data_IF_153257730081
#
_entry.id   IF_153257730081
#
_cell.length_a   1.000
_cell.length_b   1.000
_cell.length_c   1.000
_cell.angle_alpha   90.00
_cell.angle_beta   90.00
_cell.angle_gamma   90.00
#
_symmetry.space_group_name_H-M   'P 1'
#
loop_
_entity.id
_entity.type
_entity.pdbx_description
1 polymer ?
#
# COMPACT_ATOMS: atom_id res chain seq x y z
N UNK A 1 -29.35 31.73 -60.39
CA UNK A 1 -28.53 32.50 -59.49
C UNK A 1 -27.58 31.45 -59.39
N UNK A 2 -26.40 32.04 -59.44
CA UNK A 2 -24.96 31.21 -59.67
C UNK A 2 -24.13 31.00 -58.16
N UNK A 3 -23.93 29.20 -57.76
CA UNK A 3 -23.64 29.24 -56.71
C UNK A 3 -21.96 29.89 -56.54
N UNK A 4 -21.50 30.69 -55.94
CA UNK A 4 -20.31 31.08 -55.48
C UNK A 4 -19.65 29.97 -54.39
N UNK A 5 -18.23 29.23 -55.35
CA UNK A 5 -17.47 28.09 -54.32
C UNK A 5 -16.09 29.30 -53.59
N UNK A 6 -16.22 29.24 -52.49
CA UNK A 6 -15.02 29.71 -51.59
C UNK A 6 -14.15 29.13 -51.05
N UNK A 7 -12.74 29.35 -52.21
CA UNK A 7 -11.36 28.60 -51.90
C UNK A 7 -11.43 29.09 -50.14
N UNK A 8 -10.75 27.48 -49.54
CA UNK A 8 -10.21 27.66 -48.55
C UNK A 8 -8.72 27.50 -48.37
N UNK A 9 -8.21 28.80 -48.76
CA UNK A 9 -6.42 28.51 -48.16
C UNK A 9 -6.12 27.96 -46.91
N UNK A 10 -5.40 26.37 -46.92
CA UNK A 10 -4.70 26.36 -46.38
C UNK A 10 -3.46 26.74 -45.52
N UNK A 11 -3.17 27.47 -44.57
CA UNK A 11 -1.85 27.87 -43.97
C UNK A 11 -1.18 26.54 -43.21
N UNK A 12 -0.08 26.27 -44.11
CA UNK A 12 0.68 25.65 -43.21
C UNK A 12 1.99 26.36 -42.10
N UNK A 13 1.02 26.35 -41.33
CA UNK A 13 1.72 26.53 -40.34
C UNK A 13 3.07 25.61 -39.52
N UNK A 14 4.34 25.83 -39.26
CA UNK A 14 5.71 24.93 -39.11
C UNK A 14 5.34 24.78 -38.10
N UNK A 15 5.67 23.18 -37.89
CA UNK A 15 5.75 21.78 -37.08
C UNK A 15 6.45 22.60 -35.77
N UNK A 16 6.76 23.47 -35.01
CA UNK A 16 7.93 23.63 -33.99
C UNK A 16 7.38 22.05 -33.00
N UNK A 17 8.68 21.08 -33.05
CA UNK A 17 8.98 20.02 -32.83
C UNK A 17 8.54 20.68 -30.92
N UNK A 18 7.75 19.93 -29.96
CA UNK A 18 7.16 20.08 -29.05
C UNK A 18 8.05 19.19 -28.46
N UNK A 19 9.31 19.83 -28.01
CA UNK A 19 10.21 18.91 -27.11
C UNK A 19 9.55 18.84 -25.74
N UNK A 20 9.23 17.47 -25.41
CA UNK A 20 8.41 16.98 -24.06
C UNK A 20 9.13 17.15 -22.76
N UNK A 21 9.76 18.67 -22.44
CA UNK A 21 9.71 18.75 -21.28
C UNK A 21 8.59 18.94 -20.01
N UNK A 22 8.40 17.75 -19.33
CA UNK A 22 6.66 17.68 -18.82
C UNK A 22 7.19 18.29 -17.51
N UNK A 23 6.68 19.23 -17.51
CA UNK A 23 6.23 19.88 -15.86
C UNK A 23 5.46 19.40 -15.26
N UNK A 24 6.66 18.85 -14.60
CA UNK A 24 5.93 17.62 -13.12
C UNK A 24 5.23 18.82 -12.34
N UNK A 25 4.40 18.15 -11.30
CA UNK A 25 3.56 18.95 -10.39
C UNK A 25 4.70 19.67 -9.97
N UNK A 26 4.60 21.08 -9.60
CA UNK A 26 5.38 21.65 -8.64
C UNK A 26 5.27 21.60 -6.98
N UNK A 27 6.36 21.42 -6.39
CA UNK A 27 6.99 20.95 -4.93
C UNK A 27 5.77 21.42 -3.83
N UNK A 28 5.39 20.04 -3.40
CA UNK A 28 4.45 20.86 -1.87
C UNK A 28 5.02 21.07 -0.85
N UNK A 29 4.72 21.10 0.13
CA UNK A 29 4.56 21.58 1.68
C UNK A 29 5.42 20.53 2.55
N UNK A 30 6.43 21.04 2.60
CA UNK A 30 7.26 20.08 3.45
C UNK A 30 7.62 20.48 5.18
N UNK A 31 8.08 20.12 5.81
CA UNK A 31 8.61 20.55 7.07
C UNK A 31 10.16 20.68 7.06
N UNK A 32 11.24 21.05 7.59
CA UNK A 32 12.39 21.94 7.75
C UNK A 32 13.55 20.49 7.80
N UNK A 33 12.80 19.33 7.90
CA UNK A 33 13.84 18.14 8.00
C UNK A 33 13.40 17.24 7.02
N UNK A 34 12.60 17.61 5.66
CA UNK A 34 12.04 16.29 4.77
C UNK A 34 11.87 17.23 3.73
N UNK A 35 13.72 16.64 2.47
CA UNK A 35 13.50 17.56 1.60
C UNK A 35 12.75 16.63 0.13
N UNK A 36 12.45 17.32 -0.54
CA UNK A 36 11.47 16.75 -2.15
C UNK A 36 12.68 16.77 -3.10
N UNK A 37 12.85 15.58 -3.59
CA UNK A 37 14.12 15.13 -4.50
C UNK A 37 13.79 15.19 -5.67
N UNK A 38 12.19 14.26 -6.29
CA UNK A 38 12.23 14.64 -7.34
C UNK A 38 10.91 13.62 -7.86
N UNK A 39 9.91 13.98 -8.61
CA UNK A 39 8.61 13.10 -9.05
C UNK A 39 9.24 11.94 -9.91
N UNK A 40 8.34 10.70 -9.88
CA UNK A 40 8.22 9.81 -10.93
C UNK A 40 6.86 9.50 -11.52
N UNK A 41 6.77 9.77 -12.64
CA UNK A 41 5.43 9.53 -13.33
C UNK A 41 5.33 8.20 -13.18
N UNK A 42 4.15 7.86 -12.64
CA UNK A 42 3.31 6.35 -12.67
C UNK A 42 1.80 6.86 -12.46
N UNK A 43 1.33 6.03 -13.44
CA UNK A 43 0.00 6.00 -13.63
C UNK A 43 -1.29 6.84 -13.16
N UNK A 44 -1.15 8.41 -13.23
CA UNK A 44 -2.01 9.16 -12.70
C UNK A 44 -3.21 9.08 -12.66
N UNK A 45 -3.68 8.96 -11.46
CA UNK A 45 -5.22 8.80 -11.24
C UNK A 45 -5.70 7.53 -11.16
N UNK A 46 -4.85 6.40 -11.32
CA UNK A 46 -4.96 5.28 -11.21
C UNK A 46 -4.08 4.25 -10.42
N UNK A 47 -3.18 4.54 -9.90
CA UNK A 47 -1.78 4.32 -8.75
C UNK A 47 -2.67 3.21 -7.71
N UNK A 48 -2.77 2.14 -7.44
CA UNK A 48 -3.65 1.26 -6.69
C UNK A 48 -2.14 0.67 -4.91
N UNK A 49 -2.03 0.41 -5.71
CA UNK A 49 -0.84 -0.67 -4.36
C UNK A 49 0.75 -0.90 -4.86
N UNK A 50 1.40 -0.69 -3.84
CA UNK A 50 3.20 -0.92 -4.27
C UNK A 50 3.97 -1.86 -3.03
N UNK A 51 4.55 -2.45 -3.27
CA UNK A 51 6.00 -3.07 -2.66
C UNK A 51 7.00 -3.17 -2.89
N UNK A 52 7.62 -3.17 -2.14
CA UNK A 52 9.63 -3.32 -1.83
C UNK A 52 10.19 -4.81 -1.89
N UNK A 53 10.37 -5.69 -2.70
CA UNK A 53 11.39 -6.77 -2.29
C UNK A 53 12.61 -6.61 -2.90
N UNK A 54 13.78 -6.46 -1.92
CA UNK A 54 14.86 -6.34 -1.91
C UNK A 54 15.35 -5.12 -2.88
N UNK A 55 15.65 -5.09 -4.32
CA UNK A 55 16.20 -3.66 -4.64
C UNK A 55 14.63 -3.21 -5.85
N UNK A 56 13.55 -4.40 -5.79
CA UNK A 56 12.59 -4.03 -6.81
C UNK A 56 11.52 -3.74 -5.93
N UNK A 57 10.79 -2.47 -7.30
CA UNK A 57 9.48 -1.87 -6.32
C UNK A 57 8.58 -2.32 -7.31
N UNK A 58 7.46 -3.07 -7.07
CA UNK A 58 5.81 -3.29 -7.97
C UNK A 58 5.24 -2.26 -7.42
N UNK A 59 4.62 -1.65 -8.64
CA UNK A 59 3.40 -0.69 -8.71
C UNK A 59 2.36 -1.28 -9.61
N UNK A 60 1.10 -1.56 -8.85
CA UNK A 60 -0.25 -1.69 -9.61
C UNK A 60 -0.79 -0.20 -9.89
N UNK A 61 -1.61 -0.16 -11.01
CA UNK A 61 -2.69 0.46 -11.63
C UNK A 61 -3.86 -0.27 -11.55
N UNK A 62 -4.58 0.44 -12.31
CA UNK A 62 -6.46 -0.30 -12.45
C UNK A 62 -5.65 -0.60 -14.08
N UNK A 63 -5.07 -0.88 -14.40
CA UNK A 63 -4.56 -1.12 -16.28
C UNK A 63 -3.25 -1.86 -16.19
N UNK A 64 -2.67 -2.12 -15.55
CA UNK A 64 -1.51 -2.50 -15.48
C UNK A 64 -0.56 -2.39 -13.97
N UNK A 65 0.66 -3.75 -13.87
CA UNK A 65 1.58 -3.18 -13.31
C UNK A 65 2.93 -3.03 -13.53
N UNK A 66 3.83 -2.33 -12.91
CA UNK A 66 5.07 -1.82 -13.35
C UNK A 66 5.82 -2.35 -11.99
N UNK A 67 7.36 -2.94 -12.64
CA UNK A 67 8.06 -3.17 -11.96
C UNK A 67 9.67 -2.06 -12.00
N UNK A 68 10.21 -1.36 -11.22
CA UNK A 68 10.92 -0.73 -10.89
C UNK A 68 12.44 -1.66 -10.47
N UNK A 69 13.71 -1.08 -11.26
CA UNK A 69 15.17 -1.31 -9.69
C UNK A 69 15.04 -0.23 -9.56
N UNK A 70 15.22 -0.14 -8.16
CA UNK A 70 15.59 0.92 -7.23
C UNK A 70 16.83 0.75 -6.26
N UNK A 71 17.72 -0.11 -7.26
CA UNK A 71 19.37 0.00 -6.76
C UNK A 71 19.84 1.59 -6.48
N UNK A 72 19.26 2.50 -7.41
CA UNK A 72 19.73 3.99 -7.13
C UNK A 72 18.32 4.27 -6.91
N UNK A 73 18.20 4.69 -5.71
CA UNK A 73 16.58 4.76 -5.34
C UNK A 73 16.80 6.12 -5.61
N UNK A 74 17.38 7.20 -6.19
CA UNK A 74 17.26 8.72 -6.45
C UNK A 74 16.52 8.16 -8.29
N UNK A 75 17.16 7.18 -8.53
CA UNK A 75 17.27 7.56 -10.24
C UNK A 75 16.43 5.79 -10.28
N UNK A 76 15.00 5.37 -9.87
CA UNK A 76 14.65 4.41 -10.27
C UNK A 76 14.68 4.16 -11.74
N UNK A 77 14.79 2.74 -12.29
CA UNK A 77 14.59 2.47 -13.87
C UNK A 77 13.56 1.16 -14.24
N UNK A 78 12.74 2.21 -14.77
CA UNK A 78 11.59 1.34 -15.03
C UNK A 78 12.13 -0.02 -15.86
N UNK A 79 11.65 -1.24 -15.32
CA UNK A 79 12.22 -2.36 -16.45
C UNK A 79 10.85 -2.95 -16.92
N UNK A 80 9.38 -2.72 -16.23
CA UNK A 80 8.58 -3.16 -16.98
C UNK A 80 7.26 -2.68 -17.19
N UNK A 81 6.21 -3.02 -17.99
CA UNK A 81 4.95 -2.35 -17.80
C UNK A 81 4.24 -3.14 -17.91
N UNK A 82 3.60 -4.13 -17.82
CA UNK A 82 2.83 -5.52 -17.90
C UNK A 82 1.41 -5.06 -17.87
N UNK A 83 0.52 -4.74 -19.15
CA UNK A 83 -0.73 -4.06 -19.24
C UNK A 83 -1.71 -5.48 -19.04
N UNK A 84 -2.71 -5.13 -18.37
CA UNK A 84 -3.91 -5.65 -17.96
C UNK A 84 -4.36 -6.01 -19.36
N UNK A 85 -4.78 -7.35 -19.89
CA UNK A 85 -5.56 -7.65 -21.32
C UNK A 85 -6.61 -7.58 -21.22
N UNK A 86 -7.80 -7.32 -21.90
CA UNK A 86 -9.10 -7.51 -21.85
C UNK A 86 -9.46 -9.22 -21.86
N UNK A 87 -9.77 -9.96 -20.89
CA UNK A 87 -10.83 -11.11 -20.65
C UNK A 87 -11.91 -10.85 -21.38
N UNK A 88 -12.34 -11.21 -22.46
CA UNK A 88 -13.59 -11.81 -23.15
C UNK A 88 -14.73 -11.68 -21.93
N UNK A 89 -14.35 -11.88 -20.88
CA UNK A 89 -15.08 -12.20 -19.96
C UNK A 89 -15.44 -11.16 -18.94
N UNK A 90 -14.67 -10.27 -18.53
CA UNK A 90 -14.81 -8.78 -18.23
C UNK A 90 -14.96 -7.86 -19.44
N UNK A 91 -15.85 -7.83 -20.45
CA UNK A 91 -16.33 -6.74 -21.26
C UNK A 91 -15.42 -6.12 -21.49
N UNK A 92 -13.74 -6.53 -21.94
CA UNK A 92 -13.31 -5.70 -22.74
C UNK A 92 -12.04 -4.72 -22.67
N UNK A 93 -11.88 -4.21 -21.52
CA UNK A 93 -11.32 -3.34 -21.13
C UNK A 93 -10.05 -3.29 -20.34
N UNK A 94 -9.64 -4.59 -20.10
CA UNK A 94 -8.56 -4.79 -19.02
C UNK A 94 -8.20 -4.15 -17.67
N UNK A 95 -9.49 -3.51 -17.32
CA UNK A 95 -9.85 -3.17 -16.07
C UNK A 95 -9.59 -4.19 -14.41
N UNK A 96 -8.91 -3.36 -13.73
CA UNK A 96 -8.97 -4.45 -12.39
C UNK A 96 -8.48 -3.46 -11.42
N UNK A 97 -9.64 -3.87 -10.33
CA UNK A 97 -10.10 -3.03 -9.12
C UNK A 97 -10.37 -3.48 -8.01
N UNK A 98 -9.93 -3.75 -6.88
CA UNK A 98 -8.97 -2.70 -5.88
C UNK A 98 -7.48 -3.91 -5.90
N UNK A 99 -6.15 -3.43 -5.23
CA UNK A 99 -4.97 -4.06 -4.96
C UNK A 99 -3.94 -3.15 -4.63
N UNK A 100 -4.51 -3.20 -3.07
CA UNK A 100 -3.86 -1.66 -2.63
C UNK A 100 -2.59 -2.61 -1.90
N UNK A 101 -2.15 -3.49 -1.54
CA UNK A 101 -1.13 -4.04 -1.17
C UNK A 101 -0.62 -5.50 -2.10
N UNK A 102 0.40 -5.31 -2.42
CA UNK A 102 0.67 -5.84 -3.70
C UNK A 102 1.44 -7.07 -2.91
N UNK A 103 0.90 -8.75 -3.06
CA UNK A 103 1.03 -9.46 -2.80
C UNK A 103 2.47 -10.34 -3.89
N UNK A 104 3.53 -10.35 -3.39
CA UNK A 104 4.81 -10.52 -4.05
C UNK A 104 5.86 -11.48 -3.10
N UNK A 105 6.18 -12.42 -3.61
CA UNK A 105 7.98 -12.98 -3.06
C UNK A 105 9.19 -12.73 -4.32
N UNK A 106 8.80 -11.63 -5.26
CA UNK A 106 9.73 -11.76 -6.19
C UNK A 106 9.86 -12.70 -7.53
N UNK A 107 9.19 -13.72 -7.09
CA UNK A 107 9.53 -14.67 -7.69
C UNK A 107 8.07 -15.30 -9.11
N UNK A 108 6.73 -14.93 -8.20
CA UNK A 108 5.47 -14.34 -8.68
C UNK A 108 5.04 -13.26 -8.14
N UNK A 109 3.53 -12.95 -8.95
CA UNK A 109 2.98 -11.54 -8.14
C UNK A 109 1.29 -12.13 -8.38
N UNK A 110 0.65 -11.64 -6.95
CA UNK A 110 -0.59 -11.91 -7.29
C UNK A 110 -1.36 -10.71 -7.34
N UNK A 111 -2.30 -10.27 -8.46
CA UNK A 111 -2.95 -9.17 -8.29
C UNK A 111 -4.30 -9.95 -8.05
N UNK A 112 -4.35 -9.75 -6.65
CA UNK A 112 -6.19 -9.82 -6.27
C UNK A 112 -6.98 -8.83 -6.91
N UNK A 113 -8.13 -9.37 -7.47
CA UNK A 113 -9.08 -8.37 -7.90
C UNK A 113 -10.16 -8.36 -7.08
N UNK A 114 -10.98 -7.28 -6.85
CA UNK A 114 -12.30 -7.18 -5.97
C UNK A 114 -13.59 -6.57 -7.28
N UNK A 115 -13.27 -5.81 -7.81
CA UNK A 115 -13.95 -5.10 -8.68
C UNK A 115 -13.57 -5.70 -10.22
N UNK A 116 -14.22 -5.49 -11.61
CA UNK A 116 -15.49 -5.78 -11.53
C UNK A 116 -16.35 -7.50 -10.78
N UNK A 117 -15.12 -8.36 -11.03
CA UNK A 117 -15.04 -9.75 -10.20
C UNK A 117 -13.84 -9.99 -9.27
N UNK A 118 -14.62 -10.64 -8.11
CA UNK A 118 -13.41 -10.76 -7.60
C UNK A 118 -12.44 -12.17 -8.26
N UNK A 119 -11.18 -11.78 -8.87
CA UNK A 119 -10.49 -12.73 -9.77
C UNK A 119 -9.19 -12.76 -8.57
N UNK A 120 -8.39 -13.48 -8.93
CA UNK A 120 -7.09 -13.98 -8.89
C UNK A 120 -6.21 -14.05 -9.86
N UNK A 121 -5.03 -13.22 -10.44
CA UNK A 121 -4.09 -12.98 -11.04
C UNK A 121 -2.91 -13.62 -11.03
N UNK A 122 -1.96 -14.91 -11.24
CA UNK A 122 -0.68 -15.15 -10.78
C UNK A 122 0.03 -14.36 -11.75
N UNK A 123 1.24 -14.06 -11.79
CA UNK A 123 2.35 -13.45 -13.03
C UNK A 123 3.12 -14.23 -12.25
N UNK A 124 3.86 -14.61 -12.92
CA UNK A 124 5.69 -15.41 -13.11
C UNK A 124 6.14 -13.36 -13.16
N UNK A 125 7.09 -13.27 -12.09
CA UNK A 125 7.91 -12.11 -12.12
C UNK A 125 9.43 -12.40 -12.18
N UNK A 126 9.61 -13.47 -12.52
CA UNK A 126 11.35 -13.63 -11.98
C UNK A 126 11.80 -13.38 -12.76
N UNK A 127 11.40 -13.36 -14.42
CA UNK A 127 12.27 -12.27 -15.13
C UNK A 127 11.39 -10.91 -14.85
N UNK A 128 12.17 -9.97 -14.21
CA UNK A 128 11.16 -8.42 -13.91
C UNK A 128 11.16 -8.05 -15.36
N UNK A 129 11.70 -7.95 -16.97
CA UNK A 129 11.69 -7.54 -17.72
C UNK A 129 10.55 -7.81 -19.12
N UNK A 130 10.07 -9.39 -18.37
CA UNK A 130 9.03 -9.97 -19.10
C UNK A 130 8.27 -10.66 -17.89
N UNK A 131 7.18 -9.96 -17.17
CA UNK A 131 5.90 -11.01 -16.54
C UNK A 131 5.10 -11.56 -17.45
N UNK A 132 4.74 -12.98 -16.94
CA UNK A 132 3.93 -13.78 -17.79
C UNK A 132 2.84 -13.82 -17.12
N UNK A 133 1.37 -13.97 -17.51
CA UNK A 133 0.31 -14.22 -16.48
C UNK A 133 0.31 -16.12 -16.69
N UNK A 134 0.60 -16.57 -15.29
CA UNK A 134 0.81 -17.97 -15.11
C UNK A 134 -0.32 -18.39 -15.30
N UNK A 135 -1.80 -18.05 -14.33
CA UNK A 135 -3.24 -18.35 -13.93
C UNK A 135 -3.98 -17.43 -13.70
N UNK A 136 -5.53 -17.26 -13.96
CA UNK A 136 -6.53 -17.03 -13.47
C UNK A 136 -7.41 -17.53 -12.80
N UNK A 137 -8.27 -17.39 -12.18
CA UNK A 137 -8.90 -17.75 -11.15
C UNK A 137 -10.05 -16.61 -11.14
N UNK A 138 -11.50 -17.26 -11.09
CA UNK A 138 -12.52 -16.30 -10.58
C UNK A 138 -13.12 -16.68 -10.03
N UNK A 139 -13.19 -15.23 -9.04
CA UNK A 139 -14.24 -15.74 -7.70
C UNK A 139 -13.32 -15.59 -6.57
N UNK A 140 -12.52 -15.80 -6.09
CA UNK A 140 -11.37 -16.52 -4.89
C UNK A 140 -10.89 -15.14 -4.59
N UNK A 141 -10.75 -13.57 -5.28
CA UNK A 141 -10.18 -12.12 -5.19
C UNK A 141 -10.92 -11.91 -3.70
N UNK A 142 -10.37 -10.79 -3.78
CA UNK A 142 -10.89 -9.88 -2.51
C UNK A 142 -10.14 -8.45 -2.58
N UNK A 143 -10.53 -7.61 -1.75
CA UNK A 143 -9.50 -5.97 -1.70
C UNK A 143 -7.99 -5.79 -1.55
N UNK A 144 -7.74 -6.91 -0.85
CA UNK A 144 -6.23 -7.22 -0.56
C UNK A 144 -5.90 -8.55 -0.53
N UNK A 145 -4.54 -9.27 -0.99
CA UNK A 145 -4.39 -10.68 -0.33
C UNK A 145 -2.69 -10.09 -0.32
N UNK A 146 -2.24 -11.40 0.95
CA UNK A 146 -0.76 -11.53 0.98
C UNK A 146 -0.17 -13.20 0.92
N UNK A 147 1.01 -13.07 0.40
CA UNK A 147 1.54 -14.21 0.25
C UNK A 147 2.17 -14.92 1.53
N UNK A 148 1.93 -16.26 1.89
CA UNK A 148 2.05 -16.96 3.29
C UNK A 148 3.18 -17.78 2.52
N UNK A 149 3.97 -17.81 3.56
CA UNK A 149 5.29 -18.90 3.58
C UNK A 149 6.01 -19.23 2.32
N UNK A 150 6.80 -18.15 1.94
CA UNK A 150 7.19 -17.58 0.07
C UNK A 150 6.66 -17.87 -0.62
N UNK A 151 4.76 -17.09 -0.36
CA UNK A 151 4.02 -17.43 -1.52
C UNK A 151 3.62 -19.07 -1.88
N UNK A 152 3.69 -19.97 -1.05
CA UNK A 152 2.98 -21.61 -0.96
C UNK A 152 1.66 -21.14 -0.89
N UNK A 153 0.74 -20.12 -0.08
CA UNK A 153 0.00 -19.78 0.26
C UNK A 153 -0.73 -18.61 -0.42
N UNK A 154 -1.82 -18.13 -0.47
CA UNK A 154 -2.68 -17.08 -0.50
C UNK A 154 -3.31 -16.98 0.61
N UNK A 155 -3.71 -15.76 1.86
CA UNK A 155 -4.80 -15.32 2.51
C UNK A 155 -5.06 -14.10 1.85
N UNK A 156 -6.25 -14.31 1.81
CA UNK A 156 -7.39 -12.72 0.57
C UNK A 156 -7.98 -12.18 2.28
N UNK A 157 -8.12 -10.53 2.29
CA UNK A 157 -9.07 -10.36 3.46
C UNK A 157 -9.73 -10.81 3.43
N UNK A 158 -10.94 -11.23 2.35
CA UNK A 158 -12.41 -11.86 2.83
C UNK A 158 -12.14 -12.90 3.53
N UNK A 159 -11.03 -13.91 4.35
CA UNK A 159 -10.90 -14.92 4.64
C UNK A 159 -10.61 -16.29 3.54
N UNK A 160 -10.44 -16.34 2.75
CA UNK A 160 -9.89 -17.13 1.82
C UNK A 160 -8.95 -17.34 1.85
N UNK A 161 -8.25 -18.54 1.32
CA UNK A 161 -7.23 -19.41 1.28
C UNK A 161 -7.00 -19.85 0.04
N UNK A 162 -6.18 -19.72 -1.00
CA UNK A 162 -5.27 -20.42 -1.91
C UNK A 162 -4.01 -21.44 -1.62
N UNK A 163 -3.74 -22.31 -1.98
CA UNK A 163 -2.50 -23.14 -2.42
C UNK A 163 -1.92 -22.55 -3.82
N UNK A 164 -0.88 -22.21 -3.49
CA UNK A 164 0.11 -21.39 -4.24
C UNK A 164 0.93 -22.48 -4.74
N UNK A 165 1.28 -23.60 -4.46
CA UNK A 165 2.36 -24.48 -4.31
C UNK A 165 2.98 -24.78 -5.71
N UNK A 166 1.71 -25.01 -6.46
CA UNK A 166 1.99 -24.86 -8.08
C UNK A 166 1.06 -23.57 -8.30
N UNK A 167 1.54 -22.20 -8.66
CA UNK A 167 1.39 -21.25 -9.17
C UNK A 167 0.74 -21.13 -10.77
N UNK A 168 0.51 -22.13 -11.65
CA UNK A 168 0.03 -22.29 -12.76
C UNK A 168 -0.92 -22.80 -12.48
N UNK A 169 -1.29 -23.92 -11.66
CA UNK A 169 -2.88 -24.37 -11.18
C UNK A 169 -3.01 -24.07 -9.57
N UNK A 170 -3.54 -22.78 -9.37
CA UNK A 170 -3.78 -23.04 -7.97
C UNK A 170 -5.11 -23.04 -7.57
N UNK A 171 -5.48 -23.65 -6.17
CA UNK A 171 -6.61 -24.41 -5.86
C UNK A 171 -6.66 -23.32 -4.66
N UNK A 172 -8.48 -23.10 -4.46
CA UNK A 172 -8.99 -22.69 -3.44
C UNK A 172 -9.10 -23.57 -2.75
N UNK A 173 -9.09 -23.40 -1.02
CA UNK A 173 -8.99 -24.07 -0.29
C UNK A 173 -10.65 -24.32 0.37
N UNK A 174 -11.65 -25.20 0.10
CA UNK A 174 -12.86 -24.90 1.10
C UNK A 174 -12.64 -24.99 2.40
N UNK A 175 -12.15 -23.93 2.91
CA UNK A 175 -11.83 -23.62 4.15
C UNK A 175 -12.12 -21.49 4.01
N UNK A 176 -12.22 -20.99 4.89
CA UNK A 176 -11.90 -19.74 5.61
C UNK A 176 -10.49 -19.52 6.92
N UNK A 177 -9.69 -18.88 6.68
CA UNK A 177 -8.97 -18.52 7.97
C UNK A 177 -9.00 -17.96 9.05
N UNK A 178 -10.43 -17.27 8.94
CA UNK A 178 -11.44 -16.67 9.53
C UNK A 178 -12.38 -17.62 10.68
N UNK A 179 -12.29 -18.80 9.94
CA UNK A 179 -13.06 -19.94 10.87
C UNK A 179 -12.87 -20.29 11.79
N UNK A 180 -14.00 -20.27 12.67
CA UNK A 180 -13.70 -20.23 14.57
C UNK A 180 -12.99 -18.73 15.21
N UNK A 181 -12.75 -18.21 14.40
CA UNK A 181 -11.90 -16.74 14.99
C UNK A 181 -12.90 -15.92 15.65
N UNK A 182 -12.51 -15.04 16.45
CA UNK A 182 -13.32 -13.99 16.73
C UNK A 182 -13.51 -12.86 15.76
N UNK A 183 -12.74 -12.53 14.47
CA UNK A 183 -13.00 -11.92 13.20
C UNK A 183 -13.45 -12.73 12.29
N UNK A 184 -14.64 -12.29 11.77
CA UNK A 184 -14.92 -13.06 10.25
C UNK A 184 -14.94 -12.44 8.62
N UNK A 185 -13.50 -11.69 9.20
CA UNK A 185 -13.07 -10.60 7.65
C UNK A 185 -11.74 -9.73 8.62
N UNK A 186 -11.00 -9.36 7.31
CA UNK A 186 -10.11 -8.16 7.53
C UNK A 186 -10.18 -7.24 6.38
N UNK A 187 -9.35 -6.43 6.71
CA UNK A 187 -9.09 -5.14 5.13
C UNK A 187 -8.19 -5.78 4.73
N UNK A 188 -7.34 -5.90 5.54
CA UNK A 188 -5.54 -6.90 5.08
C UNK A 188 -5.18 -7.80 5.85
N UNK A 189 -4.28 -8.64 5.43
CA UNK A 189 -3.45 -9.28 6.25
C UNK A 189 -1.81 -9.52 5.84
N UNK A 190 -1.07 -9.32 6.67
CA UNK A 190 0.09 -9.36 6.65
C UNK A 190 1.13 -10.33 6.99
N UNK A 191 2.12 -10.89 6.57
CA UNK A 191 3.16 -12.23 6.79
C UNK A 191 4.34 -11.48 7.38
N UNK A 192 4.42 -10.97 8.41
CA UNK A 192 5.43 -10.62 9.47
C UNK A 192 6.95 -11.03 9.81
N UNK A 193 6.61 -12.51 9.33
CA UNK A 193 7.85 -13.74 9.57
C UNK A 193 7.12 -14.95 9.06
N UNK A 194 7.89 -15.84 8.17
CA UNK A 194 7.31 -17.49 7.85
C UNK A 194 6.52 -17.94 8.90
N UNK A 195 5.17 -17.91 8.15
CA UNK A 195 3.84 -18.69 9.30
C UNK A 195 3.07 -17.63 10.11
N UNK A 196 3.93 -16.63 10.66
CA UNK A 196 3.59 -15.70 11.82
C UNK A 196 2.48 -14.60 10.65
N UNK A 197 1.49 -14.61 11.12
CA UNK A 197 0.55 -13.63 10.40
C UNK A 197 0.12 -12.39 11.05
N UNK A 198 -0.01 -11.18 10.67
CA UNK A 198 -0.60 -10.35 11.18
C UNK A 198 -2.16 -10.17 10.56
N UNK A 199 -3.13 -9.47 11.27
CA UNK A 199 -4.61 -9.32 10.27
C UNK A 199 -5.02 -7.88 11.05
N UNK A 200 -5.56 -7.27 9.72
CA UNK A 200 -5.87 -5.74 10.23
C UNK A 200 -7.57 -6.30 10.23
N UNK A 201 -8.10 -6.64 11.15
CA UNK A 201 -9.45 -7.18 11.25
C UNK A 201 -10.08 -6.98 12.84
N UNK A 202 -11.04 -6.78 12.83
CA UNK A 202 -12.02 -6.43 14.17
C UNK A 202 -12.42 -7.69 14.52
N UNK A 203 -11.85 -7.90 16.00
CA UNK A 203 -10.67 -7.69 16.86
C UNK A 203 -9.24 -8.20 15.64
N UNK A 204 -8.31 -7.34 16.05
CA UNK A 204 -6.82 -7.17 15.37
C UNK A 204 -6.41 -8.50 15.87
N UNK A 205 -6.07 -9.82 14.93
CA UNK A 205 -5.54 -10.81 15.27
C UNK A 205 -3.71 -11.62 15.20
N UNK A 206 -3.43 -11.82 15.50
CA UNK A 206 -1.69 -12.10 15.73
C UNK A 206 -2.18 -13.94 15.05
N UNK A 207 -1.54 -14.75 14.01
CA UNK A 207 -1.89 -15.98 13.81
C UNK A 207 -0.65 -16.77 13.40
N UNK A 208 -0.91 -18.08 13.66
CA UNK A 208 0.23 -19.17 12.99
C UNK A 208 0.19 -19.91 12.20
N UNK A 209 0.02 -19.95 11.32
CA UNK A 209 0.08 -20.49 10.00
C UNK A 209 1.39 -21.73 10.00
N UNK A 210 2.43 -21.95 10.56
CA UNK A 210 2.95 -22.62 9.86
C UNK A 210 3.72 -24.00 10.05
N UNK A 211 2.31 -24.87 11.32
CA UNK A 211 2.08 -26.22 11.12
C UNK A 211 0.65 -26.51 10.11
N UNK A 212 -0.05 -25.93 9.76
CA UNK A 212 -1.33 -25.83 9.14
C UNK A 212 -1.92 -24.50 8.91
N UNK A 213 -1.72 -24.10 7.61
CA UNK A 213 -1.17 -22.79 6.72
C UNK A 213 -3.01 -22.78 6.27
N UNK A 214 -3.95 -24.04 6.17
CA UNK A 214 -5.47 -24.21 6.36
C UNK A 214 -5.95 -23.36 7.41
N UNK A 215 -5.33 -24.28 8.35
CA UNK A 215 -6.24 -23.64 9.87
C UNK A 215 -4.92 -22.92 10.52
N UNK A 216 -4.86 -21.84 10.12
CA UNK A 216 -3.55 -21.11 11.08
C UNK A 216 -4.27 -21.36 12.72
N UNK A 217 -3.46 -21.00 13.74
CA UNK A 217 -3.38 -21.10 15.28
C UNK A 217 -4.10 -19.58 15.53
N UNK A 218 -4.81 -19.14 16.11
CA UNK A 218 -4.74 -17.55 16.80
C UNK A 218 -4.09 -17.74 18.06
N UNK A 219 -3.09 -16.95 17.95
CA UNK A 219 -2.21 -16.15 19.02
C UNK A 219 -2.43 -15.33 19.74
N UNK A 220 -2.86 -14.28 19.69
CA UNK A 220 -3.50 -13.00 20.13
C UNK A 220 -4.52 -12.62 19.47
N UNK A 221 -5.13 -11.55 20.39
CA UNK A 221 -6.08 -10.54 20.15
C UNK A 221 -5.85 -9.21 20.58
N UNK A 222 -5.97 -7.85 19.37
CA UNK A 222 -6.08 -6.61 20.26
C UNK A 222 -7.50 -6.26 20.88
N UNK A 223 -7.49 -5.32 21.51
CA UNK A 223 -8.81 -4.35 22.12
C UNK A 223 -9.61 -3.64 21.07
N UNK A 224 -10.63 -4.02 20.45
CA UNK A 224 -10.91 -3.67 19.21
C UNK A 224 -11.99 -1.87 19.68
N UNK A 225 -11.96 -1.61 20.74
CA UNK A 225 -12.40 -0.47 21.54
C UNK A 225 -11.43 0.48 21.74
N UNK A 226 -10.05 0.21 21.05
CA UNK A 226 -9.33 1.56 21.59
C UNK A 226 -9.09 2.00 19.94
N UNK A 227 -9.41 1.25 18.93
CA UNK A 227 -9.41 1.35 17.39
C UNK A 227 -10.75 2.66 16.99
N UNK A 228 -9.91 3.63 16.67
CA UNK A 228 -10.64 4.26 15.48
C UNK A 228 -11.23 4.33 13.85
N UNK A 229 -11.79 4.56 13.16
CA UNK A 229 -11.88 3.65 11.98
C UNK A 229 -12.01 2.78 11.13
N UNK A 230 -11.59 1.96 10.67
CA UNK A 230 -11.73 0.39 10.28
C UNK A 230 -9.98 0.40 10.32
N UNK A 231 -9.80 -0.51 10.89
CA UNK A 231 -8.53 -1.76 10.73
C UNK A 231 -7.95 -2.08 9.55
N UNK A 232 -6.61 -1.48 9.12
CA UNK A 232 -6.33 -1.13 7.50
C UNK A 232 -5.57 -1.67 7.01
N UNK A 233 -3.83 -1.40 7.77
CA UNK A 233 -2.55 -1.53 7.63
C UNK A 233 -1.94 -1.97 8.88
N UNK A 234 -0.89 -3.10 8.78
CA UNK A 234 0.01 -3.43 9.85
C UNK A 234 1.21 -3.90 9.46
N UNK A 235 2.00 -3.40 10.95
CA UNK A 235 3.56 -4.09 10.67
C UNK A 235 4.22 -4.18 12.02
N UNK A 236 5.07 -5.73 11.65
CA UNK A 236 5.24 -6.21 12.62
C UNK A 236 6.94 -5.76 12.76
N UNK A 237 7.90 -5.14 13.50
CA UNK A 237 8.87 -4.48 13.27
C UNK A 237 10.15 -5.70 13.20
N UNK A 238 11.11 -5.68 12.87
CA UNK A 238 12.16 -6.72 13.53
C UNK A 238 12.08 -8.10 13.01
N UNK A 239 10.65 -8.43 11.92
CA UNK A 239 10.28 -9.68 11.63
C UNK A 239 9.28 -10.67 13.01
N UNK A 240 8.33 -9.85 13.44
CA UNK A 240 7.77 -10.11 14.09
C UNK A 240 8.51 -10.13 15.58
N UNK A 241 9.34 -9.83 15.88
CA UNK A 241 10.53 -9.57 17.44
C UNK A 241 10.33 -8.39 18.40
N UNK A 242 10.15 -7.66 18.08
CA UNK A 242 10.18 -6.38 18.42
C UNK A 242 9.00 -6.36 19.29
N UNK A 243 9.05 -5.96 20.68
CA UNK A 243 8.26 -5.33 21.81
C UNK A 243 7.21 -4.65 21.16
N UNK A 244 6.95 -3.92 20.12
CA UNK A 244 6.30 -3.20 19.95
C UNK A 244 5.90 -3.43 18.27
N UNK A 245 4.67 -3.52 17.59
CA UNK A 245 4.09 -3.85 17.05
C UNK A 245 2.80 -3.04 16.34
N UNK A 246 2.85 -2.29 14.89
CA UNK A 246 2.12 -1.38 14.40
C UNK A 246 1.21 -1.67 13.67
N UNK A 247 0.19 0.12 13.42
CA UNK A 247 -1.16 -0.42 12.81
C UNK A 247 -1.63 0.39 12.11
N UNK A 248 -1.98 0.38 10.83
CA UNK A 248 -2.75 1.52 10.31
C UNK A 248 -4.21 1.61 10.58
N UNK A 249 -5.71 2.28 10.82
CA UNK A 249 -6.45 2.63 10.45
C UNK A 249 -7.31 3.35 9.60
N UNK A 250 -8.60 3.26 8.83
CA UNK A 250 -8.81 4.49 8.08
C UNK A 250 -10.43 5.18 7.88
N UNK A 251 -10.16 6.32 8.32
CA UNK A 251 -11.73 6.83 7.27
C UNK A 251 -11.54 7.46 6.45
N UNK A 252 -12.44 7.18 4.92
CA UNK A 252 -12.57 7.95 3.99
C UNK A 252 -13.72 8.67 3.73
N UNK A 253 -13.61 9.32 2.96
CA UNK A 253 -14.76 10.65 2.35
C UNK A 253 -15.00 11.18 3.82
N UNK A 254 -14.08 11.48 4.70
CA UNK A 254 -14.07 12.37 5.78
C UNK A 254 -13.73 13.89 5.51
N UNK A 255 -14.36 14.82 5.16
CA UNK A 255 -14.41 16.43 5.08
C UNK A 255 -13.31 17.15 6.35
N UNK A 256 -13.65 16.35 7.56
CA UNK A 256 -12.82 17.14 8.68
C UNK A 256 -11.80 15.86 9.70
N UNK A 257 -10.67 16.19 9.94
CA UNK A 257 -10.31 15.33 10.79
C UNK A 257 -10.52 15.50 12.32
N UNK A 258 -10.83 14.46 13.00
CA UNK A 258 -10.96 14.64 14.28
C UNK A 258 -10.77 13.28 15.08
N UNK A 259 -11.36 13.23 16.46
CA UNK A 259 -10.86 12.27 17.23
C UNK A 259 -11.25 10.99 16.63
N UNK A 260 -12.31 10.86 15.60
CA UNK A 260 -12.88 9.44 15.33
C UNK A 260 -12.04 8.92 13.94
N UNK A 261 -11.55 10.18 13.47
CA UNK A 261 -10.61 9.34 11.87
C UNK A 261 -9.59 8.55 12.54
N UNK A 262 -9.35 7.36 11.39
CA UNK A 262 -8.62 6.41 11.42
C UNK A 262 -6.94 7.31 11.63
N UNK A 263 -6.01 6.26 12.40
CA UNK A 263 -5.23 6.94 13.04
C UNK A 263 -4.04 5.63 12.88
N UNK A 264 -2.61 5.90 13.08
CA UNK A 264 -1.55 5.44 13.55
C UNK A 264 -1.12 5.25 15.14
N UNK A 265 -1.16 3.45 15.03
CA UNK A 265 -1.52 2.65 16.75
C UNK A 265 -0.20 2.30 16.76
N UNK A 266 0.06 2.69 18.06
CA UNK A 266 1.17 1.49 18.52
C UNK A 266 0.58 0.16 19.57
N UNK A 267 0.92 -0.94 19.52
CA UNK A 267 0.45 -1.78 21.05
C UNK A 267 1.53 -2.83 21.12
N UNK A 268 2.03 -2.80 22.73
CA UNK A 268 2.36 -4.15 23.16
C UNK A 268 2.61 -5.34 23.03
N UNK A 269 3.47 -6.15 22.17
CA UNK A 269 3.14 -7.44 21.62
C UNK A 269 4.12 -8.18 23.08
N UNK A 270 4.94 -7.40 23.73
CA UNK A 270 6.28 -8.04 24.66
C UNK A 270 5.28 -9.33 25.25
N UNK A 271 4.22 -9.23 25.87
CA UNK A 271 3.66 -10.89 26.66
C UNK A 271 2.99 -11.17 25.87
N UNK A 272 2.35 -11.33 24.65
CA UNK A 272 1.13 -11.80 23.84
C UNK A 272 1.17 -13.09 23.82
N UNK A 273 2.27 -14.09 24.18
CA UNK A 273 2.27 -15.48 24.28
C UNK A 273 1.81 -16.31 25.21
N UNK A 274 2.36 -15.29 26.54
CA UNK A 274 1.38 -15.07 27.57
C UNK A 274 -0.13 -14.85 27.95
N UNK A 275 -0.23 -13.90 27.28
CA UNK A 275 -1.81 -13.03 28.07
C UNK A 275 -2.42 -13.06 26.69
N UNK A 276 -2.17 -13.50 25.60
CA UNK A 276 -3.15 -14.10 24.36
C UNK A 276 -3.53 -12.74 23.78
N UNK A 277 -2.88 -11.64 24.08
CA UNK A 277 -3.55 -10.29 24.34
C UNK A 277 -2.27 -9.52 23.44
N UNK A 278 -2.84 -8.32 22.97
CA UNK A 278 -1.77 -7.03 22.25
C UNK A 278 -2.56 -5.91 22.81
N UNK A 279 -1.84 -5.19 24.05
CA UNK A 279 -2.15 -4.26 24.68
C UNK A 279 -1.71 -2.72 24.14
N UNK A 280 -2.89 -1.84 24.09
CA UNK A 280 -2.82 -0.48 23.21
C UNK A 280 -1.70 0.31 24.47
N UNK A 281 -0.74 1.27 23.75
CA UNK A 281 0.04 2.24 24.09
C UNK A 281 -0.42 3.77 23.52
N UNK A 282 -0.53 3.46 22.04
CA UNK A 282 -0.94 5.05 21.63
C UNK A 282 -1.56 4.86 20.37
N UNK A 283 -1.54 6.62 19.90
CA UNK A 283 -2.10 6.66 19.03
C UNK A 283 -1.89 8.07 18.48
N UNK A 284 -2.03 8.45 17.28
CA UNK A 284 -1.12 9.44 16.09
C UNK A 284 -2.49 9.31 15.82
N UNK A 285 -3.19 10.63 15.71
CA UNK A 285 -4.16 11.71 14.55
C UNK A 285 -4.17 12.36 13.74
N UNK A 286 -4.46 12.60 12.52
CA UNK A 286 -4.18 13.40 12.06
C UNK A 286 -5.36 14.94 12.49
N UNK A 287 -4.87 16.29 12.39
CA UNK A 287 -5.91 17.48 12.61
C UNK A 287 -5.94 18.07 11.32
N UNK A 288 -7.20 19.13 11.61
CA UNK A 288 -7.45 20.25 10.79
C UNK A 288 -5.94 21.54 11.19
N UNK A 289 -5.96 21.88 9.79
CA UNK A 289 -4.78 23.20 9.72
C UNK A 289 -5.16 23.70 8.80
N UNK A 290 -3.77 23.76 8.35
CA UNK A 290 -3.23 24.49 6.76
C UNK A 290 -1.67 23.60 6.35
N UNK A 291 -2.09 24.30 4.90
CA UNK A 291 -1.03 23.76 4.19
C UNK A 291 0.00 23.99 4.99
N UNK A 292 0.46 25.01 5.28
CA UNK A 292 1.90 25.52 5.84
C UNK A 292 2.02 25.00 7.31
N UNK A 293 1.41 24.41 8.08
CA UNK A 293 1.40 23.71 9.13
C UNK A 293 1.13 21.84 8.55
N UNK A 294 1.52 21.72 7.67
CA UNK A 294 1.37 20.41 7.10
C UNK A 294 -0.60 19.76 7.45
N UNK A 295 -1.37 20.46 7.90
CA UNK A 295 -2.87 19.95 7.82
C UNK A 295 -3.51 20.19 6.94
N UNK A 296 -3.54 19.83 5.58
CA UNK A 296 -4.50 20.89 4.58
C UNK A 296 -5.70 20.34 5.00
N UNK A 297 -6.84 20.96 3.92
CA UNK A 297 -8.01 20.88 4.20
C UNK A 297 -8.61 19.17 3.51
N UNK A 298 -8.89 18.73 4.32
CA UNK A 298 -9.52 17.25 4.32
C UNK A 298 -10.90 17.14 2.88
N UNK A 299 -10.64 16.63 1.81
CA UNK A 299 -11.64 16.40 0.71
C UNK A 299 -12.23 15.39 0.04
N UNK A 300 -11.28 14.10 -0.34
CA UNK A 300 -12.30 13.51 -1.18
C UNK A 300 -11.83 12.24 -0.11
N UNK A 301 -10.63 11.90 -0.58
CA UNK A 301 -10.63 10.79 0.99
C UNK A 301 -10.42 11.21 2.23
N UNK A 302 -9.59 12.14 2.33
CA UNK A 302 -9.91 12.89 3.98
C UNK A 302 -8.32 12.69 4.88
N UNK A 303 -8.51 12.17 5.64
CA UNK A 303 -7.47 12.22 6.68
C UNK A 303 -7.58 11.30 7.85
N UNK A 304 -6.47 10.35 6.58
CA UNK A 304 -6.28 9.03 7.68
C UNK A 304 -4.76 8.62 7.77
N UNK A 305 -4.15 8.00 8.61
CA UNK A 305 -3.35 7.35 8.49
C UNK A 305 -3.66 5.85 7.06
N UNK A 306 -2.82 5.81 6.45
CA UNK A 306 -2.96 4.70 5.63
C UNK A 306 -1.92 3.49 5.44
N UNK A 307 -1.30 3.01 4.19
CA UNK A 307 -0.13 2.10 3.97
C UNK A 307 0.99 3.03 4.66
N UNK A 308 2.09 2.33 5.40
CA UNK A 308 3.04 2.91 5.96
C UNK A 308 4.45 1.88 6.43
N UNK A 309 5.39 2.30 6.52
CA UNK A 309 6.29 1.44 6.51
C UNK A 309 7.56 1.47 7.61
N UNK A 310 8.12 0.97 8.64
CA UNK A 310 9.09 1.38 9.60
C UNK A 310 10.36 1.23 8.92
N UNK A 311 11.51 2.34 9.66
CA UNK A 311 12.75 2.57 9.22
C UNK A 311 13.30 1.26 9.88
N UNK A 312 14.13 0.96 9.12
CA UNK A 312 15.19 -0.15 9.39
C UNK A 312 15.92 -0.28 10.75
N UNK A 313 15.99 0.61 11.20
CA UNK A 313 16.62 1.03 12.44
C UNK A 313 15.64 0.47 13.60
N UNK A 314 15.04 0.34 13.38
CA UNK A 314 13.30 0.89 13.78
C UNK A 314 13.89 -1.06 15.19
N UNK A 315 14.07 -0.57 16.62
CA UNK A 315 14.33 -1.33 17.41
C UNK A 315 13.82 -0.77 18.73
N UNK A 316 12.05 -1.34 19.50
CA UNK A 316 11.77 -0.66 20.60
C UNK A 316 11.67 0.37 20.36
N UNK A 317 11.10 0.99 18.99
CA UNK A 317 10.95 2.55 19.22
C UNK A 317 11.44 2.56 17.73
N UNK A 318 11.54 3.91 16.92
CA UNK A 318 11.97 4.44 15.98
C UNK A 318 11.20 5.20 14.66
N UNK A 319 11.35 5.34 13.80
CA UNK A 319 10.99 6.50 12.57
C UNK A 319 10.39 5.07 12.28
N UNK A 320 8.74 5.96 11.56
CA UNK A 320 7.78 5.62 10.94
C UNK A 320 7.62 6.49 9.81
N UNK A 321 7.54 6.16 8.28
CA UNK A 321 6.96 7.06 7.24
C UNK A 321 5.35 6.68 7.36
N UNK A 322 4.44 7.39 6.80
CA UNK A 322 2.82 6.70 6.76
C UNK A 322 2.15 7.22 5.58
N UNK A 323 1.18 6.80 4.52
CA UNK A 323 0.75 7.83 3.96
C UNK A 323 -0.50 7.84 4.06
N UNK A 324 -0.62 9.12 4.38
CA UNK A 324 -2.13 10.19 5.09
C UNK A 324 -2.61 10.76 3.98
N UNK A 325 -3.28 10.22 3.06
CA UNK A 325 -3.91 10.77 1.65
C UNK A 325 -3.79 12.08 1.28
N UNK A 326 -4.50 13.63 1.51
CA UNK A 326 -4.41 14.57 1.49
C UNK A 326 -3.51 15.30 2.11
N UNK A 327 -3.24 14.55 3.43
CA UNK A 327 -2.35 15.02 4.52
C UNK A 327 -0.81 14.53 4.17
N UNK A 328 -0.20 13.76 2.61
CA UNK A 328 0.88 13.45 2.32
C UNK A 328 1.36 12.59 2.99
N UNK A 329 2.37 12.35 2.83
CA UNK A 329 3.55 11.48 4.07
C UNK A 329 3.86 12.29 5.14
N UNK A 330 3.47 11.17 6.39
CA UNK A 330 3.84 11.80 7.77
C UNK A 330 5.20 10.60 8.04
N UNK A 331 6.46 11.68 8.92
CA UNK A 331 7.42 10.98 9.38
C UNK A 331 6.46 10.78 11.36
N UNK A 332 6.63 9.90 11.85
CA UNK A 332 6.78 9.78 13.32
C UNK A 332 8.06 8.81 13.63
N UNK A 333 8.30 9.78 14.76
CA UNK A 333 9.27 8.75 15.91
C UNK A 333 8.36 8.11 17.02
N UNK A 334 8.46 7.01 16.77
CA UNK A 334 7.68 5.97 18.06
C UNK A 334 8.84 5.55 19.27
N UNK A 335 8.46 6.22 20.34
CA UNK A 335 9.47 6.10 21.69
C UNK A 335 9.37 4.65 21.90
N UNK A 336 10.68 4.03 23.19
CA UNK A 336 10.45 2.56 23.48
C UNK A 336 9.29 2.50 24.20
N UNK A 337 8.25 3.33 24.98
CA UNK A 337 7.33 2.88 25.60
C UNK A 337 5.74 3.23 24.52
N UNK A 338 6.02 3.38 23.22
CA UNK A 338 5.09 3.28 21.97
C UNK A 338 4.19 4.81 22.28
N UNK A 339 5.00 5.79 22.78
CA UNK A 339 4.78 6.81 22.29
C UNK A 339 4.80 7.69 21.11
N UNK A 340 3.68 7.89 20.54
CA UNK A 340 4.09 8.33 18.99
C UNK A 340 4.30 10.07 19.12
N UNK A 341 5.13 10.48 17.93
CA UNK A 341 5.30 12.01 17.82
C UNK A 341 5.49 12.33 16.66
N UNK A 342 4.97 12.99 15.75
CA UNK A 342 5.00 13.69 14.43
C UNK A 342 6.39 14.44 14.58
N UNK A 343 7.38 13.79 13.57
CA UNK A 343 8.82 14.70 13.03
C UNK A 343 8.87 15.57 12.01
N UNK A 344 8.75 15.38 11.14
CA UNK A 344 8.02 15.66 9.27
C UNK A 344 7.13 15.78 8.91
N UNK A 345 7.02 16.56 7.64
CA UNK A 345 5.86 16.19 6.96
C UNK A 345 5.98 16.63 5.51
N UNK A 346 5.50 15.86 4.35
CA UNK A 346 5.33 16.56 3.00
C UNK A 346 3.80 16.15 2.50
N UNK A 347 3.31 17.34 2.30
CA UNK A 347 2.27 17.59 1.68
C UNK A 347 2.06 17.70 0.62
N UNK A 348 1.88 16.69 -0.52
CA UNK A 348 1.55 17.10 -2.07
C UNK A 348 0.83 17.92 -2.27
N UNK A 349 1.03 19.01 -3.33
CA UNK A 349 -0.26 19.61 -4.24
C UNK A 349 -1.11 18.81 -4.77
N UNK A 350 -2.06 18.76 -4.69
CA UNK A 350 -3.42 18.35 -4.85
C UNK A 350 -3.01 16.63 -5.03
N UNK A 351 -2.40 16.04 -3.90
CA UNK A 351 -2.07 14.69 -4.00
C UNK A 351 -3.10 14.17 -3.38
N UNK A 352 -2.98 12.56 -3.45
CA UNK A 352 -4.05 11.80 -2.51
C UNK A 352 -2.37 10.43 -1.97
N UNK A 353 -1.65 10.87 -0.98
CA UNK A 353 -0.45 9.52 -0.95
C UNK A 353 -1.34 8.92 -0.54
N UNK A 354 -1.50 7.80 -0.56
CA UNK A 354 -1.89 6.23 -0.06
C UNK A 354 -0.55 5.16 0.78
N UNK A 355 0.70 5.42 0.11
CA UNK A 355 1.47 4.65 0.99
C UNK A 355 3.24 5.09 0.94
N UNK A 356 3.86 5.13 2.12
CA UNK A 356 5.22 5.25 2.39
C UNK A 356 6.00 4.24 2.52
N UNK A 357 7.13 4.15 1.83
CA UNK A 357 8.11 3.32 2.04
C UNK A 357 9.64 3.80 2.15
N UNK A 358 10.25 2.79 2.85
CA UNK A 358 11.80 3.27 3.11
C UNK A 358 12.49 2.39 2.06
N UNK A 359 13.61 3.30 1.30
CA UNK A 359 14.28 2.62 0.35
C UNK A 359 15.59 2.81 0.78
N UNK A 360 15.88 3.60 1.77
CA UNK A 360 17.54 3.42 2.44
C UNK A 360 17.12 4.23 3.68
N UNK A 361 17.95 4.14 4.10
CA UNK A 361 17.92 5.61 5.45
C UNK A 361 17.75 6.79 5.30
N UNK A 362 17.50 7.22 4.20
CA UNK A 362 17.49 8.72 3.85
C UNK A 362 16.22 8.79 3.11
N UNK A 363 16.10 7.65 2.32
CA UNK A 363 14.65 7.62 0.88
C UNK A 363 13.63 7.02 1.26
N UNK A 364 12.46 7.82 0.74
CA UNK A 364 11.10 7.28 0.97
C UNK A 364 10.74 7.76 -0.48
N UNK A 365 10.13 6.53 -0.64
CA UNK A 365 9.14 6.98 -1.63
C UNK A 365 7.55 7.13 -0.84
N UNK A 366 7.16 7.87 -1.82
CA UNK A 366 5.47 8.23 -1.26
C UNK A 366 4.89 7.99 -2.47
N UNK A 367 4.22 7.01 -2.15
CA UNK A 367 3.06 6.53 -3.62
C UNK A 367 1.76 7.42 -3.54
N UNK A 368 1.52 7.75 -4.61
CA UNK A 368 -0.16 9.14 -4.44
C UNK A 368 -0.55 8.91 -5.65
N UNK A 369 -2.08 8.18 -4.95
CA UNK A 369 -3.15 7.88 -5.96
C UNK A 369 -3.08 8.53 -6.87
N UNK A 370 -3.26 10.29 -6.75
CA UNK A 370 -3.79 10.96 -7.95
C UNK A 370 -2.27 11.43 -9.08
N UNK A 371 -1.19 11.81 -8.53
CA UNK A 371 -0.04 11.96 -9.08
C UNK A 371 0.99 10.84 -9.36
N UNK A 372 1.20 9.44 -8.69
CA UNK A 372 2.38 8.98 -9.17
C UNK A 372 3.54 8.90 -7.65
N UNK A 373 4.92 8.68 -8.11
CA UNK A 373 5.61 8.66 -6.74
C UNK A 373 6.24 9.57 -7.17
N UNK A 374 6.18 10.49 -5.62
CA UNK A 374 7.03 11.64 -5.10
C UNK A 374 8.28 10.58 -4.48
N UNK A 375 9.74 11.48 -4.66
CA UNK A 375 10.56 10.99 -4.17
C UNK A 375 11.01 11.88 -2.84
N UNK A 376 11.19 11.69 -1.87
CA UNK A 376 11.72 12.10 -0.52
C UNK A 376 12.97 12.22 0.44
N UNK A 377 13.27 12.93 0.27
CA UNK A 377 14.41 12.46 1.58
C UNK A 377 14.24 13.35 3.17
N UNK A 378 14.17 12.63 3.67
CA UNK A 378 14.23 12.56 5.32
C UNK A 378 16.18 13.03 5.84
N UNK A 379 15.88 13.92 6.38
CA UNK A 379 17.12 14.88 6.71
C UNK A 379 17.46 14.83 8.44
N UNK A 380 16.09 14.32 9.09
CA UNK A 380 16.12 14.46 10.31
C UNK A 380 17.31 13.43 11.16
N UNK A 381 16.83 13.39 12.59
CA UNK A 381 17.57 12.28 13.35
C UNK A 381 16.91 10.94 13.34
N UNK A 382 17.67 10.21 13.34
CA UNK A 382 17.38 8.24 13.55
C UNK A 382 17.36 8.12 15.08
#
# INVERSE_FOLDING_TARGET
>A
MKKIAALLSLALLPLSALGTAGAGPTDGFNSDNVEYVKFVPFEVGTATGAKVVGKYFYVTSWKDFTIYDVSDPENPELLSKTPFVADTAQQGTGFRFENEDVATNGKILIFSQQLPVPDIFVYDVEDKTNPVLLSHLRGPGAHTAECVLDCKWLYTSNGGILDLRDPSDPKVVDRKWTEGMPATGSHDVNEVAPGLVLTSSRPIMVLDARKDPTRPKLLAVGDSEKITGGVHSNQWPNKGKDDIVLFSSESNATGRCNGSNGAFMTWDASKYKKTKTLTFLDSYQLTNGTYSDGSPAANGLGCSAHWFDEHRTFKKGGLVALGSYEHGTRFVDVASNGKITEVGYFVPNAGSTSASYWLNDRLVYSVDYTRGIDILRYTGKF
#
